data_IF_011406782805
#
_entry.id   IF_011406782805
#
_cell.length_a   1.000
_cell.length_b   1.000
_cell.length_c   1.000
_cell.angle_alpha   90.00
_cell.angle_beta   90.00
_cell.angle_gamma   90.00
#
_symmetry.space_group_name_H-M   'P 1'
#
loop_
_entity.id
_entity.type
_entity.pdbx_description
1 polymer ?
#
# COMPACT_ATOMS: atom_id res chain seq x y z
N UNK A 1 -27.13 -0.45 -0.56
CA UNK A 1 -26.03 0.22 -1.67
C UNK A 1 -26.01 1.70 -1.91
N UNK A 2 -27.47 2.38 -2.42
CA UNK A 2 -27.47 3.70 -3.27
C UNK A 2 -26.71 4.50 -2.06
N UNK A 3 -26.63 4.61 -0.20
CA UNK A 3 -26.03 5.28 0.13
C UNK A 3 -24.32 4.57 0.45
N UNK A 4 -24.28 3.51 0.09
CA UNK A 4 -22.86 2.87 0.41
C UNK A 4 -22.19 3.64 -1.07
N UNK A 5 -22.59 3.73 -2.01
CA UNK A 5 -22.20 4.03 -3.78
C UNK A 5 -22.00 5.80 -3.14
N UNK A 6 -23.05 6.62 -2.81
CA UNK A 6 -22.50 7.83 -2.54
C UNK A 6 -21.47 7.79 -1.39
N UNK A 7 -21.33 7.60 -0.11
CA UNK A 7 -20.41 7.42 0.48
C UNK A 7 -18.99 7.32 -0.06
N UNK A 8 -18.46 6.16 -0.62
CA UNK A 8 -17.57 5.68 -1.38
C UNK A 8 -17.35 6.72 -2.47
N UNK A 9 -18.04 7.31 -3.02
CA UNK A 9 -17.18 7.99 -4.39
C UNK A 9 -17.43 9.42 -3.57
N UNK A 10 -17.89 9.82 -2.49
CA UNK A 10 -17.64 11.18 -1.88
C UNK A 10 -15.99 10.80 -0.96
N UNK A 11 -16.08 9.82 -0.21
CA UNK A 11 -14.44 9.55 0.10
C UNK A 11 -13.31 9.58 -1.06
N UNK A 12 -13.54 8.88 -1.90
CA UNK A 12 -12.53 8.82 -2.78
C UNK A 12 -12.18 9.97 -3.28
N UNK A 13 -13.19 11.17 -3.48
CA UNK A 13 -13.64 12.84 -3.48
C UNK A 13 -12.36 13.58 -2.35
N UNK A 14 -13.15 13.29 -1.35
CA UNK A 14 -12.23 13.72 -0.15
C UNK A 14 -10.67 13.39 0.15
N UNK A 15 -10.22 12.17 -0.19
CA UNK A 15 -9.27 11.94 -0.62
C UNK A 15 -7.75 12.87 -1.45
N UNK A 16 -8.91 12.48 -2.67
CA UNK A 16 -8.20 13.53 -3.66
C UNK A 16 -7.58 15.28 -2.67
N UNK A 17 -8.74 15.67 -2.30
CA UNK A 17 -8.63 16.88 -2.23
C UNK A 17 -7.93 17.26 -0.51
N UNK A 18 -8.34 16.63 0.37
CA UNK A 18 -7.35 16.41 1.88
C UNK A 18 -5.97 16.15 1.99
N UNK A 19 -5.89 14.47 1.45
CA UNK A 19 -5.22 13.70 1.76
C UNK A 19 -5.13 13.74 3.22
N UNK A 20 -3.58 13.05 3.88
CA UNK A 20 -3.79 12.72 5.11
C UNK A 20 -2.57 13.75 6.28
N UNK A 21 -3.17 14.81 6.22
CA UNK A 21 -2.66 16.07 7.21
C UNK A 21 -2.05 15.64 8.40
N UNK A 22 -1.27 15.69 8.85
CA UNK A 22 -0.52 15.41 9.95
C UNK A 22 -1.27 15.47 11.15
N UNK A 23 -1.62 16.49 11.46
CA UNK A 23 -3.11 17.23 12.32
C UNK A 23 -3.83 16.34 12.15
N UNK A 24 -4.49 15.78 11.48
CA UNK A 24 -5.77 14.85 12.01
C UNK A 24 -5.59 13.17 12.25
N UNK A 25 -6.37 13.12 13.91
CA UNK A 25 -6.45 11.93 13.88
C UNK A 25 -6.25 11.15 12.83
N UNK A 26 -5.84 9.66 12.42
CA UNK A 26 -5.92 8.64 11.66
C UNK A 26 -5.74 7.03 12.24
N UNK A 27 -6.76 6.48 11.51
CA UNK A 27 -7.11 5.63 12.16
C UNK A 27 -5.96 4.01 12.47
N UNK A 28 -4.96 4.65 11.51
CA UNK A 28 -4.37 3.88 11.08
C UNK A 28 -3.16 3.81 12.00
N UNK A 29 -2.80 5.05 12.54
CA UNK A 29 -1.98 4.94 13.72
C UNK A 29 -2.72 4.74 14.65
N UNK A 30 -3.97 4.43 15.47
CA UNK A 30 -4.09 3.86 16.36
C UNK A 30 -4.08 2.59 16.23
N UNK A 31 -4.20 1.25 15.31
CA UNK A 31 -4.16 0.34 14.34
C UNK A 31 -2.53 -0.12 14.47
N UNK A 32 -1.25 0.86 14.29
CA UNK A 32 0.02 0.64 14.82
C UNK A 32 0.04 0.11 16.15
N UNK A 33 -0.71 1.99 16.69
CA UNK A 33 -0.14 1.91 18.52
C UNK A 33 -0.78 0.02 18.87
N UNK A 34 -2.04 -0.23 18.67
CA UNK A 34 -2.15 -1.67 19.07
C UNK A 34 -1.23 -2.49 19.29
N UNK A 35 -1.02 -2.51 17.80
CA UNK A 35 0.19 -3.22 17.11
C UNK A 35 1.36 -3.18 17.56
N UNK A 36 1.68 -2.17 18.28
CA UNK A 36 3.26 -1.91 19.09
C UNK A 36 2.47 -2.37 20.52
N UNK A 37 1.76 -1.57 21.20
CA UNK A 37 1.79 -2.10 22.40
C UNK A 37 1.37 -4.46 22.34
N UNK A 38 0.86 -4.64 21.42
CA UNK A 38 0.70 -6.24 21.26
C UNK A 38 1.84 -6.92 21.18
N UNK A 39 2.97 -6.50 20.41
CA UNK A 39 4.45 -6.56 20.07
C UNK A 39 5.37 -6.67 21.65
N UNK A 40 5.13 -5.36 21.79
CA UNK A 40 5.57 -5.24 23.13
C UNK A 40 5.22 -6.41 24.07
N UNK A 41 3.95 -6.85 24.12
CA UNK A 41 3.55 -7.75 25.46
C UNK A 41 3.62 -9.33 25.26
N UNK A 42 4.32 -9.67 24.02
CA UNK A 42 4.16 -11.12 23.33
C UNK A 42 5.26 -11.31 23.01
N UNK A 43 6.26 -10.15 22.71
CA UNK A 43 7.56 -10.65 22.12
C UNK A 43 8.28 -10.66 23.24
N UNK A 44 7.97 -9.73 24.93
CA UNK A 44 9.17 -9.50 25.68
C UNK A 44 9.15 -10.75 26.37
N UNK A 45 8.42 -11.59 26.05
CA UNK A 45 8.62 -13.25 27.25
C UNK A 45 9.63 -13.83 26.58
N UNK A 46 10.73 -14.05 26.57
CA UNK A 46 11.85 -14.75 26.06
C UNK A 46 11.61 -15.90 27.05
N UNK A 47 11.33 -17.11 26.17
CA UNK A 47 11.08 -18.37 26.90
C UNK A 47 13.04 -18.57 27.24
N UNK A 48 13.49 -18.17 27.77
CA UNK A 48 14.58 -19.05 28.11
C UNK A 48 14.56 -20.66 28.77
N UNK A 49 15.44 -20.82 28.28
CA UNK A 49 15.56 -22.73 28.08
C UNK A 49 14.36 -23.86 27.33
N UNK A 50 13.83 -23.21 26.33
CA UNK A 50 13.21 -23.50 25.31
C UNK A 50 14.11 -24.43 24.35
N UNK A 51 14.08 -25.43 23.46
CA UNK A 51 14.32 -26.08 22.53
C UNK A 51 14.00 -24.89 21.32
N UNK A 52 15.05 -24.85 20.00
CA UNK A 52 14.53 -23.72 19.15
C UNK A 52 13.61 -23.90 18.40
N UNK A 53 13.10 -25.38 18.11
CA UNK A 53 11.40 -25.81 17.50
C UNK A 53 10.30 -25.47 18.89
N UNK A 54 10.67 -25.38 19.64
CA UNK A 54 9.92 -25.00 20.65
C UNK A 54 9.16 -23.21 20.88
N UNK A 55 10.72 -22.64 20.72
CA UNK A 55 10.46 -21.33 20.63
C UNK A 55 10.07 -20.59 19.34
N UNK A 56 10.13 -21.35 18.22
CA UNK A 56 9.45 -21.01 16.93
C UNK A 56 8.28 -21.10 16.98
N UNK A 57 7.80 -21.88 17.31
CA UNK A 57 6.28 -22.60 17.45
C UNK A 57 5.28 -21.52 18.10
N UNK A 58 6.30 -21.05 19.66
CA UNK A 58 5.57 -20.61 20.70
C UNK A 58 5.62 -18.79 19.80
N UNK A 59 6.27 -18.05 19.08
CA UNK A 59 6.50 -17.28 18.32
C UNK A 59 5.35 -17.07 17.14
N UNK A 60 5.45 -18.44 16.48
CA UNK A 60 4.40 -17.96 15.65
C UNK A 60 2.83 -18.25 16.18
N UNK A 61 2.66 -18.89 17.41
CA UNK A 61 1.24 -18.56 17.72
C UNK A 61 0.99 -17.23 18.54
N UNK A 62 1.80 -16.57 19.26
CA UNK A 62 2.06 -14.81 19.61
C UNK A 62 1.86 -14.17 18.28
N UNK A 63 2.44 -14.54 17.55
CA UNK A 63 1.83 -13.45 16.24
C UNK A 63 0.61 -13.68 15.63
N UNK A 64 0.40 -14.91 15.39
CA UNK A 64 -1.05 -15.23 14.68
C UNK A 64 -2.33 -14.68 15.77
N UNK A 65 -2.16 -14.82 17.06
CA UNK A 65 -2.86 -14.07 18.10
C UNK A 65 -2.82 -12.99 18.24
N UNK A 66 -1.83 -12.21 17.80
CA UNK A 66 -1.86 -10.85 17.95
C UNK A 66 -2.70 -10.03 16.13
N UNK A 67 -2.50 -11.00 15.04
CA UNK A 67 -2.92 -10.84 13.96
C UNK A 67 -4.44 -10.91 14.20
N UNK A 68 -4.90 -11.83 15.10
CA UNK A 68 -6.37 -12.70 15.40
C UNK A 68 -7.02 -10.90 16.38
N UNK A 69 -5.92 -10.74 17.51
CA UNK A 69 -6.52 -9.58 18.24
C UNK A 69 -6.73 -8.45 17.49
N UNK A 70 -5.94 -7.56 16.63
CA UNK A 70 -5.63 -6.69 15.89
C UNK A 70 -7.41 -6.89 14.71
N UNK A 71 -7.55 -7.70 14.18
CA UNK A 71 -8.78 -7.91 13.14
C UNK A 71 -9.66 -7.55 13.63
N UNK A 72 -10.00 -8.32 14.92
CA UNK A 72 -11.06 -8.56 16.20
C UNK A 72 -11.29 -7.23 16.82
N UNK A 73 -10.74 -6.77 17.34
CA UNK A 73 -11.02 -4.95 17.55
C UNK A 73 -11.07 -4.04 16.35
N UNK A 74 -10.04 -3.97 15.69
CA UNK A 74 -10.64 -3.25 14.43
C UNK A 74 -12.07 -3.30 13.67
N UNK A 75 -12.48 -5.33 13.42
CA UNK A 75 -13.88 -5.09 12.96
C UNK A 75 -14.75 -4.63 13.94
N UNK A 76 -14.31 -4.87 15.19
CA UNK A 76 -15.83 -4.61 16.20
C UNK A 76 -15.80 -3.03 15.85
N UNK A 77 -14.74 -2.26 16.49
CA UNK A 77 -15.33 -0.61 16.25
C UNK A 77 -15.56 -0.32 14.92
N UNK A 78 -15.11 -0.68 14.03
CA UNK A 78 -15.54 0.11 12.49
C UNK A 78 -16.39 -0.37 12.13
N UNK A 79 -17.13 -1.55 12.77
CA UNK A 79 -18.37 -2.33 12.47
C UNK A 79 -19.49 -1.22 13.83
N UNK A 80 -19.32 -1.42 14.72
CA UNK A 80 -20.16 -0.69 15.73
C UNK A 80 -20.04 1.02 15.22
N UNK A 81 -19.38 1.65 14.73
CA UNK A 81 -19.13 3.17 14.33
C UNK A 81 -20.35 3.14 13.03
N UNK A 82 -20.12 2.12 11.65
CA UNK A 82 -20.97 2.45 10.63
C UNK A 82 -22.63 2.06 10.95
N UNK A 83 -22.39 0.61 11.46
CA UNK A 83 -23.76 0.52 11.66
C UNK A 83 -24.27 1.11 12.84
N UNK A 84 -23.67 1.80 14.24
CA UNK A 84 -24.36 2.57 14.94
C UNK A 84 -24.45 4.39 14.23
N UNK A 85 -23.97 4.58 13.67
CA UNK A 85 -24.47 5.96 12.53
C UNK A 85 -25.83 5.58 11.52
N UNK A 86 -25.92 4.73 10.87
CA UNK A 86 -26.60 3.87 10.28
C UNK A 86 -28.32 3.93 10.99
N UNK A 87 -27.67 3.39 12.34
CA UNK A 87 -29.13 3.18 13.13
C UNK A 87 -29.77 4.55 13.58
N UNK A 88 -28.52 5.53 13.75
CA UNK A 88 -29.12 7.11 14.44
C UNK A 88 -29.94 7.29 13.20
N UNK A 89 -29.27 7.46 12.02
CA UNK A 89 -30.24 8.26 10.96
C UNK A 89 -28.97 7.73 9.41
N UNK A 90 -29.98 7.65 8.52
CA UNK A 90 -29.34 7.43 7.29
C UNK A 90 -27.83 8.49 6.79
N UNK A 91 -28.35 9.50 6.70
CA UNK A 91 -27.51 10.24 6.30
C UNK A 91 -26.32 10.62 7.19
N UNK A 92 -26.51 10.48 8.75
CA UNK A 92 -24.84 10.08 9.29
C UNK A 92 -24.21 8.54 9.26
N UNK A 93 -25.04 7.58 8.74
CA UNK A 93 -24.29 6.50 8.14
C UNK A 93 -23.46 7.20 6.80
N UNK A 94 -23.93 7.82 6.31
CA UNK A 94 -23.37 8.47 5.40
C UNK A 94 -21.74 9.11 4.87
N UNK A 95 -22.57 9.98 6.23
CA UNK A 95 -21.17 10.78 6.57
C UNK A 95 -19.77 9.95 7.67
N UNK A 96 -20.54 9.22 8.06
CA UNK A 96 -19.62 8.43 8.80
C UNK A 96 -18.99 8.15 7.68
N UNK A 97 -19.36 6.84 6.58
CA UNK A 97 -18.68 5.78 6.05
C UNK A 97 -18.29 6.51 5.11
N UNK A 98 -18.39 7.63 4.48
CA UNK A 98 -17.56 9.04 3.75
C UNK A 98 -16.01 9.22 4.71
N UNK A 99 -16.22 9.30 5.90
CA UNK A 99 -15.36 10.02 6.30
C UNK A 99 -13.74 9.08 6.34
N UNK A 100 -14.28 7.48 6.72
CA UNK A 100 -13.98 6.49 6.93
C UNK A 100 -13.35 5.78 5.89
N UNK A 101 -14.11 6.13 4.84
CA UNK A 101 -13.88 5.37 3.39
C UNK A 101 -12.19 6.35 2.97
N UNK A 102 -12.52 7.88 3.23
CA UNK A 102 -11.18 8.67 3.00
C UNK A 102 -9.81 8.22 3.39
N UNK A 103 -10.41 7.89 4.80
CA UNK A 103 -9.32 7.81 5.87
C UNK A 103 -8.22 6.23 6.04
N UNK A 104 -9.40 5.53 4.65
CA UNK A 104 -8.79 4.42 3.84
C UNK A 104 -8.23 4.12 2.94
N UNK A 105 -7.94 5.48 1.80
CA UNK A 105 -7.08 5.81 0.79
C UNK A 105 -6.11 6.34 1.01
N UNK A 106 -5.47 6.46 0.00
CA UNK A 106 -3.90 6.77 0.06
C UNK A 106 -3.50 7.58 -1.29
N UNK A 107 -4.39 8.11 -2.23
CA UNK A 107 -3.87 8.41 -3.17
C UNK A 107 -3.41 10.05 -3.62
N UNK A 108 -4.02 11.38 -2.52
CA UNK A 108 -3.29 12.05 -1.96
C UNK A 108 -1.75 12.08 -1.21
N UNK A 109 -2.07 11.38 -0.40
CA UNK A 109 -1.06 11.33 0.81
C UNK A 109 0.56 10.49 -0.24
N UNK A 110 0.02 9.54 -1.07
CA UNK A 110 1.49 8.85 -1.96
C UNK A 110 1.77 10.18 -2.70
N UNK A 111 0.75 10.96 -3.72
CA UNK A 111 1.70 11.77 -3.86
C UNK A 111 2.34 12.77 -3.09
N UNK A 112 1.84 13.39 -2.08
CA UNK A 112 2.24 14.48 -1.19
C UNK A 112 4.08 14.03 -1.20
N UNK A 113 3.95 12.96 -0.28
CA UNK A 113 5.07 12.41 0.33
C UNK A 113 5.84 12.36 -0.69
N UNK A 114 5.96 11.97 -2.25
CA UNK A 114 6.51 11.26 -3.32
C UNK A 114 7.10 12.67 -3.79
N UNK A 115 6.00 13.56 -4.45
CA UNK A 115 6.26 14.93 -4.66
C UNK A 115 7.68 15.76 -3.37
N UNK A 116 7.52 15.47 -2.37
CA UNK A 116 8.84 16.06 -1.62
C UNK A 116 10.37 15.20 -1.76
N UNK A 117 10.04 13.97 -1.85
CA UNK A 117 11.65 13.77 -2.81
C UNK A 117 11.82 14.56 -4.03
N UNK A 118 10.82 14.20 -4.85
CA UNK A 118 11.02 15.12 -5.82
C UNK A 118 11.72 17.15 -5.69
N UNK A 119 10.72 17.28 -4.80
CA UNK A 119 11.48 18.64 -4.52
C UNK A 119 13.13 18.94 -3.86
N UNK A 120 13.30 17.75 -2.87
CA UNK A 120 14.59 17.40 -2.50
C UNK A 120 15.72 17.45 -3.45
N UNK A 121 15.10 16.62 -4.83
CA UNK A 121 15.86 15.80 -5.46
C UNK A 121 16.73 17.27 -6.64
N UNK A 122 15.80 18.12 -6.48
CA UNK A 122 15.55 19.23 -7.60
C UNK A 122 15.93 20.43 -6.94
N UNK A 123 15.99 21.02 -5.35
CA UNK A 123 16.06 22.15 -5.07
C UNK A 123 16.94 22.05 -3.97
N UNK A 124 16.84 21.37 -2.74
CA UNK A 124 17.71 20.91 -1.53
C UNK A 124 18.83 20.21 -1.52
N UNK A 125 18.80 19.00 -2.47
CA UNK A 125 20.20 18.26 -2.58
C UNK A 125 19.79 16.88 -2.16
N UNK A 126 20.89 16.45 -2.15
CA UNK A 126 20.81 14.22 -1.90
C UNK A 126 20.86 14.07 -0.44
N UNK A 127 21.04 14.64 0.30
CA UNK A 127 20.53 14.70 1.77
C UNK A 127 19.41 14.90 2.66
N UNK A 128 18.97 16.05 1.88
CA UNK A 128 17.54 16.01 2.13
C UNK A 128 16.85 15.10 1.72
N UNK A 129 16.98 14.91 0.04
CA UNK A 129 15.90 13.85 -0.79
C UNK A 129 16.50 12.43 0.04
N UNK A 130 17.72 12.24 0.83
CA UNK A 130 17.62 10.89 1.47
C UNK A 130 16.81 10.85 2.60
N UNK A 131 16.65 11.95 3.38
CA UNK A 131 15.54 12.16 4.49
C UNK A 131 13.91 11.84 3.61
N UNK A 132 13.67 12.50 2.68
CA UNK A 132 12.37 12.90 2.41
C UNK A 132 11.81 11.09 1.66
N UNK A 133 12.83 10.20 1.03
CA UNK A 133 12.64 9.16 0.78
C UNK A 133 12.54 8.26 2.18
N UNK A 134 13.56 8.25 3.41
CA UNK A 134 13.27 7.44 4.09
C UNK A 134 11.84 7.30 4.88
N UNK A 135 11.17 8.40 4.68
CA UNK A 135 9.81 8.43 5.34
C UNK A 135 8.80 7.62 4.70
N UNK A 136 9.18 7.04 2.97
CA UNK A 136 8.45 6.37 2.39
C UNK A 136 8.70 4.71 1.99
N UNK A 137 10.08 4.50 2.73
CA UNK A 137 10.57 2.98 2.29
C UNK A 137 11.19 2.80 3.28
N UNK A 138 11.23 1.23 3.24
CA UNK A 138 12.11 0.28 4.43
C UNK A 138 13.66 -0.18 4.03
N UNK A 139 13.83 0.98 3.14
CA UNK A 139 15.21 0.29 3.16
C UNK A 139 16.33 0.90 3.64
N UNK A 140 17.99 1.48 3.61
CA UNK A 140 18.69 1.95 4.13
C UNK A 140 18.83 2.98 3.16
N UNK A 141 18.21 4.20 3.21
CA UNK A 141 18.52 5.65 2.24
C UNK A 141 19.49 6.30 1.92
N UNK A 142 20.51 5.87 3.11
CA UNK A 142 21.83 6.39 3.81
C UNK A 142 23.04 6.62 2.43
N UNK A 143 22.95 5.48 1.71
CA UNK A 143 24.33 4.70 0.81
C UNK A 143 23.76 5.12 -1.09
N UNK A 144 22.24 5.70 -1.05
CA UNK A 144 22.17 5.98 -2.44
C UNK A 144 21.98 7.42 -2.96
N UNK A 145 22.52 7.19 -4.12
CA UNK A 145 22.36 8.75 -5.00
C UNK A 145 21.20 9.44 -5.60
N UNK A 146 21.28 10.29 -6.31
CA UNK A 146 20.21 10.91 -6.69
C UNK A 146 19.17 9.87 -7.69
N UNK A 147 20.02 8.70 -8.41
CA UNK A 147 19.38 8.14 -9.24
C UNK A 147 18.41 6.79 -8.22
N UNK A 148 19.31 6.47 -6.81
CA UNK A 148 18.51 4.83 -6.53
C UNK A 148 17.54 5.54 -5.68
N UNK A 149 17.85 7.21 -4.75
CA UNK A 149 16.82 7.91 -4.30
C UNK A 149 14.93 7.73 -5.35
N UNK A 150 15.18 8.59 -6.78
CA UNK A 150 14.71 8.19 -7.29
C UNK A 150 13.55 7.01 -7.76
N UNK A 151 14.42 5.98 -8.27
CA UNK A 151 13.82 4.79 -8.28
C UNK A 151 12.84 4.33 -7.14
N UNK A 152 13.65 4.43 -5.56
CA UNK A 152 13.01 4.34 -4.93
C UNK A 152 11.69 5.04 -4.16
N UNK A 153 11.55 6.02 -5.15
CA UNK A 153 10.37 7.05 -4.53
C UNK A 153 9.05 6.18 -5.74
N UNK A 154 9.44 5.69 -6.78
CA UNK A 154 8.71 5.32 -7.96
C UNK A 154 8.33 4.42 -7.70
N UNK A 155 9.51 3.27 -7.13
CA UNK A 155 8.82 1.92 -6.79
C UNK A 155 7.63 2.22 -5.41
N UNK A 156 7.95 2.89 -4.68
CA UNK A 156 7.23 3.06 -3.78
C UNK A 156 6.05 3.39 -4.30
N UNK A 157 5.68 4.31 -4.60
CA UNK A 157 4.31 4.99 -5.57
C UNK A 157 3.72 3.35 -6.40
N UNK A 158 4.54 2.95 -7.16
CA UNK A 158 3.85 1.97 -8.18
C UNK A 158 3.37 0.98 -7.28
N UNK A 159 3.94 0.41 -6.67
CA UNK A 159 3.61 -0.63 -5.05
C UNK A 159 2.30 0.06 -4.35
N UNK A 160 2.39 0.91 -4.10
CA UNK A 160 1.34 1.38 -3.30
C UNK A 160 0.11 2.08 -3.86
N UNK A 161 0.00 2.15 -5.58
CA UNK A 161 -0.95 2.29 -6.47
C UNK A 161 -1.99 1.30 -5.90
N UNK A 162 -1.13 -0.57 -5.60
CA UNK A 162 -1.78 -1.44 -5.40
C UNK A 162 -2.54 -1.23 -3.73
N UNK A 163 -1.38 -1.10 -2.82
CA UNK A 163 -1.75 -1.75 -1.35
C UNK A 163 -2.31 -0.31 -0.97
N UNK A 164 -2.01 0.52 -1.54
CA UNK A 164 -2.36 2.49 -0.73
C UNK A 164 -3.80 2.36 -1.13
N UNK A 165 -3.94 2.56 -2.36
CA UNK A 165 -5.27 2.65 -3.40
C UNK A 165 -5.86 1.63 -3.75
N UNK A 166 -5.90 0.84 -4.71
CA UNK A 166 -6.78 -0.34 -5.68
C UNK A 166 -6.99 -1.16 -4.75
N UNK A 167 -6.32 -1.88 -3.63
CA UNK A 167 -6.92 -2.97 -3.14
C UNK A 167 -7.57 -2.82 -1.42
N UNK A 168 -7.45 -1.41 -1.34
CA UNK A 168 -8.48 -0.83 -0.05
C UNK A 168 -9.96 -0.22 -0.61
N UNK A 169 -9.66 0.19 -1.85
CA UNK A 169 -10.48 0.59 -2.81
C UNK A 169 -11.77 -0.56 -3.12
N UNK A 170 -11.15 -1.77 -3.28
CA UNK A 170 -11.98 -2.92 -3.56
C UNK A 170 -12.33 -3.54 -2.79
N UNK A 171 -11.86 -3.46 -1.06
CA UNK A 171 -12.13 -4.18 -0.18
C UNK A 171 -13.52 -2.88 0.11
N UNK A 172 -13.05 -1.85 0.20
CA UNK A 172 -14.25 -0.71 0.72
C UNK A 172 -15.46 -0.94 0.03
N UNK A 173 -14.96 -0.96 -1.39
CA UNK A 173 -16.31 -1.33 -2.43
C UNK A 173 -17.10 -2.13 -2.43
N UNK A 174 -16.53 -3.59 -1.38
CA UNK A 174 -17.60 -4.75 -1.42
C UNK A 174 -17.60 -5.01 -0.24
N UNK A 175 -17.24 -4.26 0.75
CA UNK A 175 -17.97 -4.34 1.97
C UNK A 175 -17.81 -3.22 3.30
N UNK A 176 -17.89 -1.72 2.74
CA UNK A 176 -17.88 -0.86 3.01
C UNK A 176 -16.21 -0.86 3.93
N UNK A 177 -16.60 0.14 4.99
CA UNK A 177 -14.93 0.99 5.73
C UNK A 177 -14.83 -0.19 6.68
N UNK A 178 -15.76 -1.04 6.49
CA UNK A 178 -15.34 -2.14 7.95
C UNK A 178 -14.20 -3.47 6.92
N UNK A 179 -14.63 -3.54 5.92
CA UNK A 179 -13.75 -4.43 5.00
C UNK A 179 -12.23 -3.71 4.63
N UNK A 180 -12.21 -2.42 4.51
CA UNK A 180 -11.43 -1.59 4.34
C UNK A 180 -10.63 -1.52 5.10
N UNK A 181 -10.82 -0.86 6.20
CA UNK A 181 -9.85 -0.83 7.24
C UNK A 181 -9.15 -2.41 8.09
N UNK A 182 -10.12 -3.77 7.74
CA UNK A 182 -9.61 -4.72 7.75
C UNK A 182 -8.33 -5.07 7.14
N UNK A 183 -8.68 -4.61 5.96
CA UNK A 183 -7.31 -5.08 4.84
C UNK A 183 -6.61 -3.84 5.03
N UNK A 184 -6.50 -2.78 5.55
CA UNK A 184 -5.05 -1.61 6.10
C UNK A 184 -4.82 -2.35 7.37
N UNK A 185 -5.89 -2.76 8.44
CA UNK A 185 -4.80 -3.69 9.71
C UNK A 185 -4.14 -4.22 9.09
N UNK A 186 -4.33 -5.21 7.82
CA UNK A 186 -3.61 -6.60 7.51
C UNK A 186 -2.11 -6.00 6.95
N UNK A 187 -2.72 -4.97 5.90
CA UNK A 187 -1.27 -4.09 5.83
C UNK A 187 -0.72 -3.70 6.63
N UNK A 188 -0.84 -2.95 7.53
CA UNK A 188 0.06 -2.45 8.32
C UNK A 188 0.38 -3.31 9.67
N UNK A 189 -0.17 -4.62 9.72
CA UNK A 189 1.10 -5.73 9.93
C UNK A 189 1.67 -5.73 9.28
N UNK A 190 1.84 -6.19 8.20
CA UNK A 190 2.85 -6.61 7.64
C UNK A 190 4.01 -5.56 7.78
N UNK A 191 3.84 -4.30 7.18
CA UNK A 191 4.52 -2.98 6.96
C UNK A 191 5.34 -2.97 8.36
N UNK A 192 4.65 -3.28 9.20
CA UNK A 192 5.38 -3.22 10.94
C UNK A 192 6.30 -4.29 11.37
N UNK A 193 5.67 -6.14 11.29
CA UNK A 193 6.29 -6.51 11.71
C UNK A 193 6.42 -7.89 10.55
N UNK A 194 6.46 -7.66 9.60
CA UNK A 194 6.42 -8.77 8.58
C UNK A 194 7.69 -8.98 7.91
N UNK A 195 9.13 -8.25 8.14
CA UNK A 195 10.10 -8.24 7.90
C UNK A 195 10.62 -9.26 8.38
N UNK A 196 11.40 -10.13 7.31
CA UNK A 196 12.18 -11.58 7.30
C UNK A 196 13.43 -11.45 7.97
N UNK A 197 13.50 -10.52 9.32
CA UNK A 197 14.72 -10.28 10.07
C UNK A 197 14.60 -11.46 11.21
N UNK A 198 15.69 -11.27 12.07
CA UNK A 198 15.42 -12.38 12.91
C UNK A 198 14.58 -11.94 14.37
N UNK A 199 14.24 -10.76 14.42
CA UNK A 199 12.83 -10.41 15.37
C UNK A 199 11.69 -11.14 15.15
N UNK A 200 11.33 -11.16 13.63
CA UNK A 200 9.82 -10.97 13.13
C UNK A 200 9.61 -12.91 12.06
N UNK A 201 10.74 -13.20 11.75
CA UNK A 201 11.04 -14.13 10.86
C UNK A 201 10.11 -14.92 11.25
N UNK A 202 9.50 -15.56 12.63
CA UNK A 202 8.27 -16.41 13.13
C UNK A 202 7.14 -15.70 13.50
N UNK A 203 7.43 -14.83 14.31
CA UNK A 203 6.63 -13.56 15.39
C UNK A 203 5.50 -13.44 13.95
N UNK A 204 6.28 -12.70 12.90
CA UNK A 204 5.42 -11.80 11.87
C UNK A 204 4.67 -12.51 10.67
N UNK A 205 5.49 -13.80 10.43
CA UNK A 205 4.64 -14.53 9.53
C UNK A 205 3.66 -14.92 9.14
N UNK A 206 2.70 -14.96 9.67
CA UNK A 206 1.15 -14.75 10.30
C UNK A 206 0.42 -13.28 9.42
N UNK A 207 1.05 -12.40 9.62
CA UNK A 207 1.14 -10.64 9.17
C UNK A 207 1.58 -10.74 7.67
N UNK A 208 2.54 -11.61 6.95
CA UNK A 208 3.04 -11.37 5.97
C UNK A 208 2.45 -12.20 5.06
N UNK A 209 2.23 -13.28 5.25
CA UNK A 209 1.11 -14.59 4.54
C UNK A 209 -0.57 -13.93 4.47
N UNK A 210 -0.93 -13.23 5.77
CA UNK A 210 -1.77 -12.53 5.12
C UNK A 210 -2.45 -11.44 4.02
N UNK A 211 -1.25 -10.80 4.27
CA UNK A 211 -1.08 -9.60 3.51
C UNK A 211 -0.78 -10.27 2.08
N UNK A 212 0.06 -11.29 1.34
CA UNK A 212 0.29 -12.09 0.59
C UNK A 212 -1.35 -12.07 -0.43
N UNK A 213 -1.67 -12.76 0.48
CA UNK A 213 -3.39 -13.10 0.38
C UNK A 213 -4.19 -12.49 -0.39
N UNK A 214 -4.37 -11.36 0.83
CA UNK A 214 -5.23 -10.05 0.85
C UNK A 214 -4.71 -9.40 -0.41
N UNK A 215 -3.84 -8.98 -0.92
CA UNK A 215 -3.26 -8.61 -2.14
C UNK A 215 -3.14 -9.28 -3.10
N UNK A 216 -2.84 -10.80 -3.32
CA UNK A 216 -3.02 -11.62 -4.36
C UNK A 216 -3.88 -11.12 -5.22
N UNK A 217 -4.91 -11.12 -5.61
CA UNK A 217 -6.25 -10.52 -6.25
C UNK A 217 -6.10 -8.88 -6.69
N UNK A 218 -5.90 -8.07 -5.75
CA UNK A 218 -6.51 -6.72 -6.02
C UNK A 218 -4.59 -5.96 -6.91
N UNK A 219 -3.83 -6.85 -6.00
CA UNK A 219 -2.56 -6.02 -7.17
C UNK A 219 -2.59 -7.04 -8.93
N UNK A 220 -3.13 -8.03 -9.43
CA UNK A 220 -3.42 -8.11 -10.56
C UNK A 220 -4.38 -7.57 -11.36
N UNK A 221 -5.73 -6.90 -10.35
CA UNK A 221 -6.88 -5.63 -11.18
C UNK A 221 -5.70 -4.65 -11.06
N UNK A 222 -4.86 -4.26 -9.90
CA UNK A 222 -4.08 -3.34 -10.34
C UNK A 222 -3.41 -2.51 -11.17
N UNK A 223 -2.85 -4.18 -11.97
CA UNK A 223 -1.74 -4.08 -12.66
C UNK A 223 -2.42 -3.71 -14.13
N UNK A 224 -3.73 -4.60 -14.39
CA UNK A 224 -4.53 -4.52 -15.67
C UNK A 224 -4.83 -2.98 -15.70
N UNK A 225 -5.97 -2.56 -14.74
CA UNK A 225 -5.83 -1.35 -14.57
C UNK A 225 -4.94 -0.21 -14.85
N UNK A 226 -3.70 0.20 -14.10
CA UNK A 226 -2.71 0.84 -15.02
C UNK A 226 -1.84 0.24 -15.75
N UNK A 227 -2.49 -0.58 -16.88
CA UNK A 227 -1.65 -0.95 -18.16
C UNK A 227 -2.50 -0.08 -18.81
N UNK A 228 -3.89 -0.19 -18.86
CA UNK A 228 -5.24 0.67 -19.34
C UNK A 228 -4.69 1.70 -18.69
N UNK A 229 -4.36 2.39 -17.67
CA UNK A 229 -3.96 4.06 -17.25
C UNK A 229 -2.49 4.54 -18.53
N UNK A 230 -2.17 3.20 -18.60
CA UNK A 230 -0.45 3.81 -19.96
C UNK A 230 -1.20 4.01 -20.97
N UNK A 231 -1.95 3.29 -21.74
CA UNK A 231 -2.61 3.39 -22.59
C UNK A 231 -3.44 4.29 -23.00
N UNK A 232 -4.49 5.02 -22.00
CA UNK A 232 -5.26 6.09 -22.41
C UNK A 232 -4.23 7.95 -21.23
N UNK A 233 -3.00 7.55 -21.11
CA UNK A 233 -2.17 8.57 -20.42
C UNK A 233 -1.55 9.29 -21.62
N UNK A 234 -1.68 8.92 -22.75
CA UNK A 234 -0.97 10.28 -23.59
C UNK A 234 0.79 9.69 -24.04
N UNK A 235 1.22 10.27 -24.59
CA UNK A 235 2.43 10.21 -24.90
C UNK A 235 4.04 9.81 -24.03
N UNK A 236 3.70 10.22 -22.64
CA UNK A 236 4.69 10.12 -21.39
C UNK A 236 4.47 8.63 -21.13
N UNK A 237 3.81 7.88 -21.58
CA UNK A 237 3.53 6.36 -21.29
C UNK A 237 3.89 5.26 -22.70
N UNK A 238 3.97 4.45 -22.47
CA UNK A 238 4.15 2.90 -23.52
C UNK A 238 3.30 1.76 -23.01
N UNK A 239 1.76 1.87 -23.25
CA UNK A 239 0.68 0.73 -22.90
C UNK A 239 1.70 -0.54 -23.31
N UNK A 240 2.16 -0.28 -24.49
CA UNK A 240 2.36 -1.72 -25.22
C UNK A 240 4.15 -1.87 -24.13
N UNK A 241 4.83 -1.26 -23.51
CA UNK A 241 5.76 -1.38 -22.51
C UNK A 241 5.21 -2.09 -21.63
N UNK A 242 4.17 -1.49 -21.04
CA UNK A 242 3.59 -1.48 -19.99
C UNK A 242 3.33 -3.29 -19.59
N UNK A 243 2.53 -3.56 -20.66
CA UNK A 243 2.12 -4.75 -20.88
C UNK A 243 3.27 -5.90 -21.86
N UNK A 244 3.62 -5.45 -21.99
CA UNK A 244 5.39 -6.40 -22.41
C UNK A 244 6.09 -6.80 -20.99
N UNK A 245 6.10 -5.93 -20.27
CA UNK A 245 7.04 -6.03 -19.44
C UNK A 245 6.44 -6.43 -17.81
N UNK A 246 5.11 -6.00 -17.76
CA UNK A 246 4.11 -7.15 -16.91
C UNK A 246 4.69 -8.36 -17.21
N UNK A 247 3.95 -8.91 -18.38
CA UNK A 247 3.71 -10.40 -17.98
C UNK A 247 5.55 -10.64 -18.18
N UNK A 248 6.52 -10.67 -18.27
CA UNK A 248 8.07 -10.79 -18.33
C UNK A 248 8.55 -10.67 -16.68
N UNK A 249 8.38 -9.57 -16.09
CA UNK A 249 8.76 -9.55 -14.88
C UNK A 249 7.74 -9.32 -13.63
N UNK A 250 6.58 -9.67 -13.79
CA UNK A 250 5.72 -9.84 -12.97
C UNK A 250 5.78 -10.41 -11.54
N UNK A 251 6.91 -11.66 -11.45
CA UNK A 251 7.19 -12.47 -10.66
C UNK A 251 8.73 -12.02 -10.40
N UNK A 252 9.03 -11.15 -10.65
CA UNK A 252 11.12 -10.64 -10.17
C UNK A 252 10.87 -9.82 -9.03
N UNK A 253 9.88 -10.35 -8.09
CA UNK A 253 10.19 -9.72 -6.64
C UNK A 253 10.04 -10.82 -5.32
N UNK A 254 10.67 -10.19 -4.31
CA UNK A 254 10.01 -11.56 -3.05
C UNK A 254 8.92 -11.71 -2.60
N UNK A 255 7.85 -11.00 -2.79
CA UNK A 255 6.41 -10.76 -2.37
C UNK A 255 5.82 -10.93 -4.11
N UNK A 256 4.73 -11.85 -4.08
CA UNK A 256 4.14 -12.27 -5.38
C UNK A 256 2.99 -11.33 -5.74
N UNK A 257 3.08 -10.14 -5.11
CA UNK A 257 2.04 -8.96 -5.04
C UNK A 257 3.15 -7.80 -5.58
N UNK A 258 4.28 -7.46 -5.19
CA UNK A 258 4.65 -6.36 -5.58
C UNK A 258 5.25 -6.06 -6.83
N UNK A 259 5.94 -6.83 -7.54
CA UNK A 259 6.39 -6.61 -8.81
C UNK A 259 5.08 -6.61 -9.93
N UNK A 260 4.13 -6.72 -9.71
CA UNK A 260 2.59 -6.54 -10.54
C UNK A 260 2.57 -5.21 -11.10
N UNK A 261 2.40 -4.25 -9.99
CA UNK A 261 2.31 -2.94 -10.32
C UNK A 261 3.57 -2.09 -10.49
N UNK A 262 4.84 -2.56 -10.12
CA UNK A 262 6.26 -2.03 -10.36
C UNK A 262 6.52 -2.24 -11.75
N UNK A 263 6.06 -3.81 -12.49
CA UNK A 263 6.67 -4.04 -13.94
C UNK A 263 5.83 -3.21 -14.77
N UNK A 264 4.61 -3.56 -14.29
CA UNK A 264 3.65 -1.89 -14.91
C UNK A 264 4.18 -0.73 -15.24
N UNK A 265 4.73 0.14 -14.56
CA UNK A 265 5.43 1.51 -14.26
C UNK A 265 6.54 1.36 -14.99
N UNK A 266 7.57 0.56 -14.37
CA UNK A 266 8.67 0.02 -15.25
C UNK A 266 8.46 0.24 -16.94
N UNK A 267 7.57 -0.97 -17.52
CA UNK A 267 7.48 -0.88 -19.07
C UNK A 267 6.93 0.81 -19.41
N UNK A 268 5.70 0.84 -18.90
CA UNK A 268 5.20 1.93 -18.87
C UNK A 268 5.94 3.57 -19.37
N UNK A 269 7.37 3.88 -18.40
CA UNK A 269 8.04 4.84 -18.36
C UNK A 269 9.18 3.99 -19.29
N UNK A 270 9.42 3.00 -19.20
CA UNK A 270 10.72 2.53 -20.24
C UNK A 270 11.49 2.53 -19.49
N UNK A 271 12.20 3.02 -18.08
CA UNK A 271 13.14 2.13 -16.81
C UNK A 271 13.12 1.05 -16.72
N UNK A 272 14.46 0.89 -16.04
CA UNK A 272 14.93 -0.08 -14.97
C UNK A 272 15.00 0.39 -13.83
N UNK A 273 13.47 -0.53 -12.99
CA UNK A 273 13.36 -0.38 -11.39
C UNK A 273 14.51 -1.08 -10.60
N UNK A 274 14.03 -1.57 -9.22
CA UNK A 274 14.96 -2.61 -8.54
C UNK A 274 16.19 -3.10 -8.55
N UNK A 275 16.68 -4.24 -8.39
CA UNK A 275 18.11 -4.44 -8.06
C UNK A 275 18.18 -4.73 -6.99
N UNK A 276 19.84 -4.83 -6.64
CA UNK A 276 20.10 -4.45 -5.14
C UNK A 276 19.94 -3.74 -4.77
N UNK A 277 19.91 -3.93 -3.05
CA UNK A 277 19.48 -2.80 -2.05
C UNK A 277 19.97 -3.33 -0.65
N UNK A 278 20.16 -2.31 -0.14
CA UNK A 278 21.03 -2.31 1.35
C UNK A 278 19.15 -2.48 2.36
N UNK A 279 19.27 -3.70 3.43
CA UNK A 279 18.46 -3.38 4.72
C UNK A 279 18.96 -4.08 5.45
N UNK A 280 19.49 -2.80 6.80
CA UNK A 280 19.84 -3.27 8.23
C UNK A 280 21.70 -3.54 8.17
N UNK A 281 22.17 -2.45 7.02
CA UNK A 281 23.35 -2.78 6.99
C UNK A 281 23.84 -3.94 5.77
N UNK A 282 22.95 -5.02 5.30
CA UNK A 282 23.24 -6.04 4.43
C UNK A 282 22.53 -5.64 2.84
N UNK A 283 23.27 -6.19 1.90
CA UNK A 283 22.96 -6.14 0.34
C UNK A 283 21.89 -7.39 0.39
N UNK A 284 21.03 -7.11 -0.11
CA UNK A 284 20.03 -8.12 -0.48
C UNK A 284 19.66 -8.12 -1.78
N UNK A 285 20.10 -8.92 -2.73
CA UNK A 285 20.56 -9.30 -4.16
C UNK A 285 18.84 -9.41 -4.36
N UNK A 286 18.37 -8.57 -5.41
CA UNK A 286 16.96 -8.75 -6.21
C UNK A 286 17.07 -8.69 -7.63
N UNK A 287 16.34 -9.01 -8.33
CA UNK A 287 16.44 -9.68 -9.75
C UNK A 287 16.10 -7.64 -10.02
N UNK A 288 16.46 -7.34 -11.25
CA UNK A 288 15.77 -5.67 -11.84
C UNK A 288 14.48 -6.06 -13.27
N UNK A 289 13.96 -4.57 -12.38
CA UNK A 289 12.20 -5.24 -13.41
C UNK A 289 12.50 -4.19 -14.21
N UNK A 290 12.14 -4.21 -15.51
CA UNK A 290 12.04 -3.30 -16.90
C UNK A 290 13.18 -3.36 -17.60
N UNK A 291 13.30 -2.46 -18.96
CA UNK A 291 14.50 -2.62 -19.66
C UNK A 291 15.19 -1.00 -19.17
N UNK A 292 16.65 -1.24 -19.33
CA UNK A 292 17.30 -0.08 -19.03
C UNK A 292 17.27 0.68 -20.97
N UNK A 293 15.86 1.33 -21.19
CA UNK A 293 15.74 1.85 -22.52
C UNK A 293 16.70 3.07 -22.42
N UNK A 294 16.47 3.90 -21.27
CA UNK A 294 16.76 5.14 -21.22
C UNK A 294 16.48 5.49 -19.11
N UNK A 295 18.11 6.45 -19.14
CA UNK A 295 18.66 6.80 -17.50
C UNK A 295 16.94 7.43 -17.24
N UNK A 296 16.84 6.33 -15.47
CA UNK A 296 15.78 7.30 -14.61
C UNK A 296 15.85 8.48 -13.87
N UNK A 297 14.48 9.38 -14.29
CA UNK A 297 14.60 10.74 -14.77
C UNK A 297 14.24 11.50 -13.18
N UNK A 298 14.47 12.11 -12.27
CA UNK A 298 13.36 13.39 -11.46
C UNK A 298 11.94 12.80 -11.78
N UNK A 299 11.71 13.59 -13.03
CA UNK A 299 10.46 13.80 -13.72
C UNK A 299 9.60 12.22 -13.35
N UNK A 300 10.13 11.09 -13.58
CA UNK A 300 9.89 9.97 -13.48
C UNK A 300 8.66 9.70 -12.05
N UNK A 301 9.10 10.35 -11.29
CA UNK A 301 8.44 10.40 -9.85
C UNK A 301 6.88 11.43 -10.19
N UNK A 302 6.78 12.12 -10.71
CA UNK A 302 5.58 13.21 -11.34
C UNK A 302 4.89 12.38 -12.29
N UNK A 303 5.79 11.29 -13.18
CA UNK A 303 4.68 10.56 -14.13
C UNK A 303 4.55 9.18 -13.91
N UNK A 304 4.88 8.65 -12.43
CA UNK A 304 4.67 8.15 -11.84
C UNK A 304 3.18 8.00 -10.86
N UNK A 305 3.17 9.27 -10.62
CA UNK A 305 2.07 10.23 -10.07
C UNK A 305 1.17 10.12 -10.94
N UNK A 306 0.95 10.67 -12.29
CA UNK A 306 0.16 10.60 -13.04
C UNK A 306 -0.48 9.56 -13.41
N UNK A 307 0.57 8.64 -13.76
CA UNK A 307 -0.26 6.79 -13.87
C UNK A 307 -1.20 6.63 -12.60
N UNK A 308 -0.77 6.78 -11.45
CA UNK A 308 -1.41 6.08 -10.00
C UNK A 308 -2.60 6.81 -10.19
N UNK A 309 -3.09 7.79 -10.09
CA UNK A 309 -3.94 8.90 -10.60
C UNK A 309 -4.98 8.35 -11.61
N UNK A 310 -4.27 8.30 -12.78
CA UNK A 310 -5.01 7.57 -13.79
C UNK A 310 -5.88 6.26 -13.51
N UNK A 311 -4.58 5.30 -12.71
CA UNK A 311 -5.31 4.51 -12.35
C UNK A 311 -6.23 4.00 -11.28
N UNK A 312 -6.15 4.91 -10.02
CA UNK A 312 -7.24 5.27 -9.24
C UNK A 312 -8.60 5.65 -10.00
N UNK A 313 -8.71 6.36 -10.96
CA UNK A 313 -9.80 6.98 -11.76
C UNK A 313 -10.38 6.28 -12.35
N UNK A 314 -9.75 4.82 -13.05
CA UNK A 314 -10.25 3.44 -13.39
C UNK A 314 -11.08 2.57 -12.75
N UNK A 315 -10.08 2.91 -11.16
CA UNK A 315 -10.53 1.82 -10.45
C UNK A 315 -11.72 2.21 -9.46
N UNK A 316 -11.72 3.81 -9.19
CA UNK A 316 -13.43 4.21 -9.13
C UNK A 316 -14.52 3.79 -9.92
N UNK A 317 -14.11 4.37 -11.20
CA UNK A 317 -15.32 4.51 -11.55
C UNK A 317 -15.64 2.70 -12.12
N UNK A 318 -14.75 1.51 -12.13
CA UNK A 318 -15.28 0.20 -11.92
C UNK A 318 -15.56 -0.39 -11.18
N UNK A 319 -15.38 0.41 -9.47
CA UNK A 319 -16.33 -0.01 -8.22
C UNK A 319 -17.41 0.69 -8.70
N UNK A 320 -17.24 1.88 -9.07
CA UNK A 320 -19.41 2.56 -9.10
C UNK A 320 -19.67 1.50 -9.88
N UNK A 321 -19.55 1.12 -11.21
CA UNK A 321 -20.34 0.47 -12.33
C UNK A 321 -20.49 -0.59 -11.87
N UNK A 322 -19.58 -1.01 -11.23
CA UNK A 322 -20.13 -2.48 -10.59
C UNK A 322 -21.21 -2.60 -9.35
N UNK A 323 -21.28 -1.87 -8.57
CA UNK A 323 -22.36 -1.32 -7.64
C UNK A 323 -23.65 -0.96 -7.86
N UNK A 324 -23.89 0.08 -9.16
CA UNK A 324 -24.66 0.24 -9.87
C UNK A 324 -25.47 -0.78 -10.82
N UNK A 325 -24.50 -2.01 -10.97
CA UNK A 325 -25.12 -3.16 -11.31
C UNK A 325 -25.98 -4.00 -10.82
N UNK A 326 -25.53 -4.08 -9.21
CA UNK A 326 -25.73 -4.93 -8.35
C UNK A 326 -27.33 -3.90 -7.64
N UNK A 327 -27.18 -2.52 -8.07
CA UNK A 327 -28.16 -1.81 -7.66
C UNK A 327 -30.02 -2.11 -8.37
N UNK A 328 -29.17 -2.24 -9.73
CA UNK A 328 -30.03 -2.33 -10.99
C UNK A 328 -30.65 -3.89 -10.90
N UNK A 329 -30.26 -4.90 -10.04
CA UNK A 329 -30.23 -6.30 -10.40
C UNK A 329 -31.01 -6.51 -9.52
#
# INVERSE_FOLDING_TARGET
>A
MLYHSIAFFLGFLLDLILGDPYWLPHPIRLIGNLIVALEKRFLSKETKGKEHKEQEKSERRRGTLLVFIVLSVTFAVTAFLVIGAYLLHPYLGVAVETIMTYQILAVKCLKVESMKVYQSLTKEGIEEARKAVAMIVGRDTAVLDGTGVAKAAIETVAENTSDGVIAPMLYTALGGPVLGFLYKAVNTMDSMIGYKNEKYLNFGRTAAKSDDVCNYLPSRISAYLMIAAAYLGGSDFSGKGAYRIYKRDRRNHASPNSAQTESVCAGALGIQLAGDAVYFGKVVKKPHIGDDTRPVEYEDIRRTNRLMYLTAWLGETGCLFFMVLIILL
#
